data_IF_109736134901
#
_entry.id   IF_109736134901
#
_cell.length_a   1.000
_cell.length_b   1.000
_cell.length_c   1.000
_cell.angle_alpha   90.00
_cell.angle_beta   90.00
_cell.angle_gamma   90.00
#
_symmetry.space_group_name_H-M   'P 1'
#
loop_
_entity.id
_entity.type
_entity.pdbx_description
1 polymer ?
#
# COMPACT_ATOMS: atom_id res chain seq x y z
N UNK A 1 22.48 -14.72 -7.63
CA UNK A 1 21.45 -14.43 -6.24
C UNK A 1 20.47 -13.80 -7.23
N UNK A 2 19.07 -13.81 -7.04
CA UNK A 2 18.50 -12.68 -7.21
C UNK A 2 18.35 -11.44 -6.71
N UNK A 3 18.57 -10.53 -7.27
CA UNK A 3 18.43 -8.99 -6.41
C UNK A 3 17.44 -8.40 -6.50
N UNK A 4 16.98 -7.66 -5.54
CA UNK A 4 15.61 -7.15 -5.05
C UNK A 4 15.98 -6.13 -4.56
N UNK A 5 14.55 -4.80 -5.16
CA UNK A 5 14.64 -3.39 -4.72
C UNK A 5 13.31 -3.02 -3.87
N UNK A 6 12.78 -2.58 -2.94
CA UNK A 6 11.87 -2.33 -2.71
C UNK A 6 11.40 -0.45 -2.05
N UNK A 7 10.92 -0.22 -2.80
CA UNK A 7 10.44 1.43 -2.31
C UNK A 7 10.05 1.52 -1.64
N UNK A 8 9.80 2.55 -0.45
CA UNK A 8 8.59 2.68 0.48
C UNK A 8 8.72 3.46 1.70
N UNK A 9 8.25 3.95 2.00
CA UNK A 9 7.95 5.42 2.85
C UNK A 9 6.99 4.69 3.82
N UNK A 10 5.59 5.91 3.59
CA UNK A 10 5.28 5.76 5.19
C UNK A 10 3.97 4.77 5.00
N UNK A 11 3.89 3.69 4.17
CA UNK A 11 3.10 2.45 4.57
C UNK A 11 3.62 1.14 5.00
N UNK A 12 5.13 1.08 5.65
CA UNK A 12 5.69 0.70 6.07
C UNK A 12 7.26 0.99 6.67
N UNK A 13 7.15 0.63 8.24
CA UNK A 13 8.20 1.71 8.78
C UNK A 13 9.85 1.17 8.38
N UNK A 14 11.16 1.70 8.16
CA UNK A 14 12.11 1.23 8.15
C UNK A 14 12.86 -0.09 8.87
N UNK A 15 12.94 0.52 9.74
CA UNK A 15 13.20 -0.50 11.44
C UNK A 15 12.73 -2.28 11.35
N UNK A 16 11.41 -1.92 10.77
CA UNK A 16 10.57 -3.07 10.14
C UNK A 16 11.24 -3.91 9.09
N UNK A 17 10.69 -3.27 8.23
CA UNK A 17 11.68 -3.69 6.92
C UNK A 17 12.78 -4.21 6.93
N UNK A 18 13.90 -3.57 7.78
CA UNK A 18 15.04 -3.95 7.49
C UNK A 18 15.54 -5.04 8.80
N UNK A 19 13.96 -5.34 9.91
CA UNK A 19 14.04 -6.97 10.56
C UNK A 19 13.51 -8.25 9.67
N UNK A 20 12.75 -7.81 8.26
CA UNK A 20 12.43 -8.71 7.23
C UNK A 20 13.18 -9.19 6.03
N UNK A 21 13.80 -7.97 5.95
CA UNK A 21 14.35 -8.54 4.64
C UNK A 21 16.14 -7.80 4.08
N UNK A 22 16.79 -8.40 3.56
CA UNK A 22 18.01 -8.15 3.38
C UNK A 22 18.06 -7.03 1.91
N UNK A 23 16.99 -7.18 1.57
CA UNK A 23 16.64 -6.58 -0.19
C UNK A 23 16.88 -4.72 0.05
N UNK A 24 17.35 -4.58 -1.03
CA UNK A 24 17.56 -2.86 -1.04
C UNK A 24 16.59 -2.11 -0.95
N UNK A 25 16.49 -1.11 0.41
CA UNK A 25 15.43 -0.24 0.96
C UNK A 25 15.79 1.18 0.11
N UNK A 26 14.94 1.69 -1.27
CA UNK A 26 14.60 2.69 -1.90
C UNK A 26 13.60 3.72 -1.30
N UNK A 27 13.62 4.90 -1.25
CA UNK A 27 12.48 5.96 -0.85
C UNK A 27 11.65 5.67 -1.78
N UNK A 28 10.34 6.41 -1.72
CA UNK A 28 8.64 6.17 -2.50
C UNK A 28 9.09 6.38 -3.90
N UNK A 29 8.67 5.48 -4.66
CA UNK A 29 9.17 5.77 -6.13
C UNK A 29 8.88 6.85 -7.20
N UNK A 30 9.60 7.42 -7.69
CA UNK A 30 9.63 9.00 -8.60
C UNK A 30 9.64 7.97 -9.89
N UNK A 31 9.33 9.41 -10.65
CA UNK A 31 9.47 8.78 -12.57
C UNK A 31 11.20 9.17 -12.79
N UNK A 32 11.36 8.13 -13.34
CA UNK A 32 13.16 8.09 -13.68
C UNK A 32 13.97 6.87 -12.75
N UNK A 33 12.95 7.11 -11.58
CA UNK A 33 14.31 5.88 -10.68
C UNK A 33 14.19 4.58 -10.87
N UNK A 34 13.21 3.92 -11.77
CA UNK A 34 13.95 2.25 -12.00
C UNK A 34 15.08 2.41 -12.71
N UNK A 35 15.45 3.43 -14.03
CA UNK A 35 16.85 2.57 -14.34
C UNK A 35 17.69 2.62 -13.65
N UNK A 36 18.01 3.81 -12.46
CA UNK A 36 18.99 3.39 -11.56
C UNK A 36 19.22 2.27 -10.79
N UNK A 37 17.59 1.22 -10.76
CA UNK A 37 17.79 0.12 -10.31
C UNK A 37 17.94 -0.93 -11.26
N UNK A 38 18.25 -0.41 -12.48
CA UNK A 38 17.95 -1.33 -13.69
C UNK A 38 18.91 -3.34 -13.47
N UNK A 39 19.62 -3.09 -12.74
CA UNK A 39 20.55 -4.51 -12.29
C UNK A 39 19.59 -5.06 -11.53
N UNK A 40 18.61 -4.91 -10.84
CA UNK A 40 17.71 -5.44 -10.01
C UNK A 40 16.70 -6.66 -11.14
N UNK A 41 16.63 -7.55 -10.16
CA UNK A 41 15.75 -8.59 -10.80
C UNK A 41 14.35 -8.44 -10.86
N UNK A 42 13.94 -8.52 -9.18
CA UNK A 42 12.50 -8.23 -8.66
C UNK A 42 12.69 -6.72 -7.90
N UNK A 43 11.52 -6.20 -8.41
CA UNK A 43 10.62 -4.45 -8.26
C UNK A 43 9.73 -4.72 -7.28
N UNK A 44 9.62 -4.39 -6.12
CA UNK A 44 8.72 -4.09 -4.91
C UNK A 44 8.32 -2.65 -4.86
N UNK A 45 7.44 -2.12 -5.41
CA UNK A 45 6.58 -0.56 -5.33
C UNK A 45 5.55 -0.68 -4.61
N UNK A 46 5.91 -0.06 -3.28
CA UNK A 46 4.63 -0.36 -1.99
C UNK A 46 4.47 1.40 -2.35
N UNK A 47 5.12 2.56 -1.51
CA UNK A 47 4.98 3.78 -1.85
C UNK A 47 5.91 4.67 -3.12
N UNK A 48 5.32 5.46 -3.72
CA UNK A 48 5.48 6.27 -4.78
C UNK A 48 5.26 8.42 -4.70
N UNK A 49 5.75 8.86 -5.06
CA UNK A 49 5.22 10.10 -4.86
C UNK A 49 4.46 10.00 -5.90
N UNK A 50 2.91 11.33 -5.56
CA UNK A 50 1.38 11.60 -6.44
C UNK A 50 2.30 13.12 -7.18
N UNK A 51 1.59 13.02 -8.48
CA UNK A 51 1.54 13.72 -9.42
C UNK A 51 1.68 14.04 -10.62
N UNK A 52 1.46 14.44 -11.40
CA UNK A 52 1.56 14.31 -12.94
C UNK A 52 3.07 13.74 -13.32
N UNK A 53 3.87 14.75 -12.95
CA UNK A 53 4.99 14.88 -13.42
C UNK A 53 6.55 13.81 -12.14
N UNK A 54 6.03 13.72 -11.53
CA UNK A 54 6.22 12.65 -10.24
C UNK A 54 6.25 11.26 -9.74
N UNK A 55 4.94 10.99 -10.30
CA UNK A 55 4.75 9.71 -10.17
C UNK A 55 5.55 8.93 -11.42
N UNK A 56 5.76 7.61 -10.78
CA UNK A 56 6.36 6.39 -12.27
C UNK A 56 5.19 6.18 -12.49
N UNK A 57 5.44 6.22 -14.41
CA UNK A 57 4.58 6.01 -15.02
C UNK A 57 4.63 4.43 -15.79
N UNK A 58 3.55 4.33 -15.86
CA UNK A 58 3.12 2.85 -16.44
C UNK A 58 4.37 2.01 -17.50
N UNK A 59 4.90 3.08 -18.30
CA UNK A 59 5.49 3.19 -19.29
C UNK A 59 6.78 2.65 -18.75
N UNK A 60 7.48 2.84 -17.93
CA UNK A 60 8.65 2.68 -17.42
C UNK A 60 8.88 1.06 -16.48
N UNK A 61 7.74 0.95 -16.51
CA UNK A 61 6.74 -0.43 -15.48
C UNK A 61 7.27 -1.59 -16.66
N UNK A 62 6.74 -1.37 -17.83
CA UNK A 62 6.44 -2.30 -18.82
C UNK A 62 7.86 -2.50 -19.31
N UNK A 63 8.71 -1.07 -19.67
CA UNK A 63 9.93 -1.71 -20.02
C UNK A 63 10.75 -2.46 -18.90
N UNK A 64 10.44 -2.62 -17.73
CA UNK A 64 10.84 -3.79 -16.83
C UNK A 64 10.48 -5.15 -16.98
N UNK A 65 9.08 -4.81 -17.22
CA UNK A 65 8.10 -6.32 -17.69
C UNK A 65 9.27 -6.88 -18.98
N UNK A 66 9.09 -5.83 -20.16
CA UNK A 66 9.34 -6.28 -20.91
C UNK A 66 10.72 -7.27 -20.94
N UNK A 67 11.33 -6.21 -20.02
CA UNK A 67 12.97 -7.33 -20.39
C UNK A 67 12.92 -8.05 -18.99
N UNK A 68 11.70 -8.95 -18.62
CA UNK A 68 11.70 -10.29 -18.07
C UNK A 68 11.81 -10.09 -16.26
N UNK A 69 12.37 -9.04 -15.92
CA UNK A 69 11.83 -8.45 -14.49
C UNK A 69 10.36 -8.62 -13.73
N UNK A 70 10.72 -9.24 -12.62
CA UNK A 70 9.16 -9.43 -11.70
C UNK A 70 9.22 -7.81 -11.24
N UNK A 71 7.87 -7.67 -11.34
CA UNK A 71 7.29 -5.90 -10.40
C UNK A 71 6.07 -6.13 -9.78
N UNK A 72 6.03 -6.14 -8.58
CA UNK A 72 5.35 -6.43 -7.44
C UNK A 72 4.71 -5.04 -7.07
N UNK A 73 3.61 -4.87 -6.96
CA UNK A 73 2.90 -3.77 -6.70
C UNK A 73 1.84 -3.81 -5.40
N UNK A 74 1.83 -3.06 -4.55
CA UNK A 74 1.00 -3.50 -3.03
C UNK A 74 0.89 -1.87 -2.27
N UNK A 75 -0.27 -2.16 -1.62
CA UNK A 75 -0.22 -0.87 -0.01
C UNK A 75 -1.02 0.64 -1.30
N UNK A 76 0.29 1.24 -1.59
CA UNK A 76 -0.02 2.62 -2.52
C UNK A 76 -0.25 2.96 -3.82
N UNK A 77 0.93 3.62 -4.27
CA UNK A 77 0.91 3.83 -5.44
C UNK A 77 1.29 2.31 -6.18
N UNK A 78 2.10 1.60 -5.60
CA UNK A 78 2.34 0.21 -6.31
C UNK A 78 1.19 -0.68 -6.32
N UNK A 79 0.12 -0.59 -5.21
CA UNK A 79 -0.97 -1.16 -5.81
C UNK A 79 -2.42 -0.36 -6.98
N UNK A 80 -1.89 1.04 -6.86
CA UNK A 80 -2.79 1.30 -8.24
C UNK A 80 -1.91 1.62 -9.75
N UNK A 81 -0.47 1.79 -9.30
CA UNK A 81 0.05 0.73 -10.96
C UNK A 81 0.14 -0.27 -11.52
N UNK A 82 -0.18 -1.87 -10.29
CA UNK A 82 -0.57 -3.13 -10.27
C UNK A 82 -2.32 -3.35 -11.25
N UNK A 83 -3.03 -2.36 -10.54
CA UNK A 83 -4.21 -2.70 -11.16
C UNK A 83 -4.61 -1.90 -12.14
N UNK A 84 -3.47 -0.98 -12.61
CA UNK A 84 -3.30 -0.80 -14.17
C UNK A 84 -2.64 -1.81 -15.41
N UNK A 85 -1.83 -2.74 -14.84
CA UNK A 85 -0.61 -3.30 -15.09
C UNK A 85 -1.08 -4.88 -14.83
N UNK A 86 -1.83 -5.27 -13.96
CA UNK A 86 -1.34 -7.13 -14.08
C UNK A 86 -2.03 -7.94 -15.15
N UNK A 87 -2.85 -7.06 -16.35
CA UNK A 87 -3.02 -7.67 -17.77
C UNK A 87 -1.46 -7.56 -18.61
N UNK A 88 -0.75 -6.85 -17.98
CA UNK A 88 0.86 -7.03 -18.58
C UNK A 88 2.23 -7.75 -18.21
N UNK A 89 0.71 -8.48 -16.71
CA UNK A 89 2.55 -9.37 -15.82
C UNK A 89 3.09 -8.33 -14.52
N UNK A 90 2.40 -7.46 -14.57
CA UNK A 90 2.37 -7.30 -12.80
C UNK A 90 2.09 -7.85 -11.79
N UNK A 91 2.56 -7.72 -10.81
CA UNK A 91 2.24 -9.04 -9.66
C UNK A 91 1.51 -8.21 -8.82
N UNK A 92 -0.24 -7.91 -8.39
CA UNK A 92 -0.75 -7.16 -7.39
C UNK A 92 -1.35 -7.54 -6.08
N UNK A 93 -0.42 -7.03 -4.95
CA UNK A 93 -0.19 -7.90 -3.57
C UNK A 93 -1.47 -7.19 -2.55
N UNK A 94 -2.76 -7.68 -1.86
CA UNK A 94 -3.20 -7.27 -0.96
C UNK A 94 -4.44 -6.69 -1.10
N UNK A 95 -5.19 -6.01 -0.47
CA UNK A 95 -6.64 -5.58 -0.26
C UNK A 95 -6.61 -4.69 -0.81
N UNK A 96 -5.15 -3.93 -0.91
CA UNK A 96 -5.60 -2.34 -1.68
C UNK A 96 -5.61 -2.38 -3.55
N UNK A 97 -4.41 -3.26 -3.55
CA UNK A 97 -4.79 -3.59 -4.97
C UNK A 97 -6.21 -4.79 -5.67
N UNK A 98 -6.57 -5.31 -4.79
CA UNK A 98 -8.09 -6.06 -4.96
C UNK A 98 -9.04 -5.08 -5.48
N UNK A 99 -8.81 -3.69 -4.38
CA UNK A 99 -9.88 -3.10 -4.32
C UNK A 99 -10.07 -2.23 -5.78
N UNK A 100 -8.66 -1.65 -6.02
CA UNK A 100 -8.12 -1.00 -7.31
C UNK A 100 -9.02 -1.76 -8.63
N UNK A 101 -8.27 -3.33 -8.15
CA UNK A 101 -8.40 -3.74 -9.92
C UNK A 101 -10.14 -4.13 -9.84
N UNK A 102 -10.89 -4.18 -8.93
CA UNK A 102 -12.61 -4.30 -9.12
C UNK A 102 -13.13 -2.85 -9.04
N UNK A 103 -12.74 -1.99 -9.23
CA UNK A 103 -13.63 -0.65 -9.17
C UNK A 103 -13.45 -0.05 -10.37
N UNK A 104 -14.61 0.31 -10.64
CA UNK A 104 -15.44 0.95 -11.67
C UNK A 104 -14.98 2.36 -12.52
N UNK A 105 -14.37 2.84 -10.94
CA UNK A 105 -13.64 4.36 -10.45
C UNK A 105 -12.24 4.13 -9.89
N UNK A 106 -11.36 4.37 -9.93
CA UNK A 106 -10.36 4.31 -9.07
C UNK A 106 -10.07 6.18 -8.78
N UNK A 107 -9.74 5.84 -7.65
CA UNK A 107 -9.39 7.15 -6.53
C UNK A 107 -8.25 7.25 -5.90
N UNK A 108 -7.26 7.95 -7.28
CA UNK A 108 -5.76 7.87 -6.68
C UNK A 108 -5.65 8.62 -5.10
N UNK A 109 -6.54 9.76 -4.31
CA UNK A 109 -6.67 9.91 -3.51
C UNK A 109 -7.15 8.82 -2.33
N UNK A 110 -7.63 8.29 -2.24
CA UNK A 110 -7.92 7.31 -1.26
C UNK A 110 -6.84 6.40 -0.45
N UNK A 111 -5.33 6.69 -1.97
CA UNK A 111 -4.21 6.09 -0.83
C UNK A 111 -3.56 7.05 -0.25
N UNK A 112 -3.27 8.50 -0.40
CA UNK A 112 -2.94 9.21 -0.44
C UNK A 112 -3.04 9.66 1.35
N UNK A 113 -1.88 9.97 1.65
CA UNK A 113 -1.41 10.63 3.02
C UNK A 113 -0.59 11.77 2.94
N UNK A 114 -0.17 12.58 4.05
CA UNK A 114 0.53 13.40 4.45
C UNK A 114 1.82 12.85 5.41
N UNK A 115 3.36 12.65 5.20
CA UNK A 115 4.20 12.01 6.05
C UNK A 115 5.24 12.95 6.00
N UNK A 116 6.03 12.47 7.35
CA UNK A 116 7.11 13.30 7.79
C UNK A 116 8.39 13.23 6.26
N UNK A 117 8.77 14.51 5.69
CA UNK A 117 10.22 14.32 4.70
C UNK A 117 11.16 13.87 5.31
N UNK A 118 11.00 13.39 6.63
CA UNK A 118 12.76 12.99 7.63
C UNK A 118 12.75 11.52 7.81
N UNK A 119 11.87 10.87 7.83
CA UNK A 119 11.64 9.70 8.14
C UNK A 119 10.42 8.96 7.93
N UNK A 120 9.74 9.49 6.89
CA UNK A 120 8.61 8.99 6.27
C UNK A 120 7.43 8.70 6.92
N UNK A 121 7.91 9.05 8.31
CA UNK A 121 6.34 8.40 9.23
C UNK A 121 5.06 9.05 9.13
N UNK A 122 3.60 8.70 8.85
CA UNK A 122 2.70 8.93 8.39
C UNK A 122 2.14 9.55 9.63
N UNK A 123 1.71 11.66 8.87
CA UNK A 123 1.23 11.94 9.55
C UNK A 123 -0.37 11.82 9.75
N UNK A 124 -0.63 11.76 8.40
CA UNK A 124 -2.16 11.60 8.26
C UNK A 124 -3.06 10.28 7.81
N UNK A 125 -4.16 10.14 7.84
CA UNK A 125 -4.42 8.51 7.53
C UNK A 125 -5.24 8.73 6.37
N UNK A 126 -5.25 7.75 5.68
CA UNK A 126 -4.98 7.35 3.94
C UNK A 126 -6.44 6.95 4.10
N UNK A 127 -7.48 6.99 3.44
CA UNK A 127 -9.46 6.91 3.05
C UNK A 127 -9.20 5.05 3.14
N UNK A 128 -8.34 4.30 2.40
CA UNK A 128 -8.12 3.50 2.31
C UNK A 128 -8.33 2.50 3.79
N UNK A 129 -7.07 3.02 4.93
CA UNK A 129 -7.77 2.68 6.55
C UNK A 129 -8.82 2.76 6.24
N UNK A 130 -9.26 3.64 6.57
CA UNK A 130 -11.28 4.22 6.87
C UNK A 130 -11.51 2.96 6.31
N UNK A 131 -11.66 2.90 5.05
CA UNK A 131 -13.07 1.59 4.23
C UNK A 131 -12.50 0.79 4.77
N UNK A 132 -11.40 0.41 5.11
CA UNK A 132 -10.97 -1.34 5.70
C UNK A 132 -11.50 -1.52 6.99
N UNK A 133 -11.37 -0.32 7.97
CA UNK A 133 -11.59 -0.10 9.22
C UNK A 133 -13.44 -0.88 9.12
N UNK A 134 -14.02 -0.29 8.38
CA UNK A 134 -15.66 -0.18 8.37
C UNK A 134 -15.95 -1.58 7.52
N UNK A 135 -14.73 -2.53 6.56
CA UNK A 135 -15.43 -3.27 6.02
C UNK A 135 -14.72 -4.48 7.07
N UNK A 136 -14.26 -4.48 8.11
CA UNK A 136 -13.96 -5.24 9.22
C UNK A 136 -15.29 -4.89 10.26
N UNK A 137 -15.50 -3.86 10.81
CA UNK A 137 -16.73 -3.77 11.31
C UNK A 137 -17.92 -4.22 10.85
N UNK A 138 -18.17 -3.90 9.66
CA UNK A 138 -19.42 -5.16 8.85
C UNK A 138 -19.43 -6.40 8.85
N UNK A 139 -18.09 -7.08 8.55
CA UNK A 139 -17.82 -8.37 8.75
C UNK A 139 -18.41 -8.82 10.18
N UNK A 140 -17.89 -8.24 10.85
CA UNK A 140 -18.31 -8.32 12.55
C UNK A 140 -19.98 -8.04 13.37
N UNK A 141 -20.47 -7.45 12.15
CA UNK A 141 -21.79 -6.72 12.30
C UNK A 141 -22.11 -5.88 13.81
N UNK A 142 -21.00 -4.95 13.74
CA UNK A 142 -20.41 -3.62 14.36
C UNK A 142 -20.85 -2.59 13.80
N UNK A 143 -21.26 -2.46 12.72
CA UNK A 143 -21.65 -1.23 11.72
C UNK A 143 -23.06 -1.61 11.33
N UNK A 144 -23.81 -0.77 10.96
CA UNK A 144 -25.13 -0.36 10.40
C UNK A 144 -24.92 0.06 8.78
N UNK A 145 -25.70 -0.21 7.89
CA UNK A 145 -25.71 0.42 6.70
C UNK A 145 -25.54 1.59 6.61
N UNK A 146 -26.59 2.32 7.07
CA UNK A 146 -26.55 3.59 7.14
C UNK A 146 -25.41 4.68 7.96
N UNK A 147 -24.69 3.98 9.59
CA UNK A 147 -23.46 4.76 10.22
C UNK A 147 -22.09 4.39 8.86
N UNK A 148 -22.00 3.02 8.21
CA UNK A 148 -20.32 2.86 7.10
C UNK A 148 -21.16 3.96 6.30
N UNK A 149 -22.10 4.83 5.49
CA UNK A 149 -22.17 5.54 4.74
C UNK A 149 -21.95 7.02 4.95
N UNK A 150 -22.56 7.12 6.49
CA UNK A 150 -22.06 8.32 7.24
C UNK A 150 -20.81 8.43 7.45
N UNK A 151 -20.14 7.57 8.17
CA UNK A 151 -18.24 7.58 8.35
C UNK A 151 -17.75 7.92 7.11
N UNK A 152 -18.12 7.06 6.21
CA UNK A 152 -17.33 7.32 4.54
C UNK A 152 -17.52 8.69 4.03
N UNK A 153 -18.69 9.11 4.40
CA UNK A 153 -18.54 10.67 3.65
C UNK A 153 -18.06 11.48 4.46
N UNK A 154 -17.90 11.30 6.06
CA UNK A 154 -17.46 12.48 6.89
C UNK A 154 -15.74 12.33 6.77
N UNK A 155 -15.20 11.29 6.79
CA UNK A 155 -14.49 11.34 6.10
C UNK A 155 -13.52 11.45 4.75
N UNK A 156 -14.54 11.30 4.18
CA UNK A 156 -13.88 12.19 2.51
C UNK A 156 -14.04 13.43 2.73
N UNK A 157 -14.79 14.23 3.34
CA UNK A 157 -14.27 15.76 3.49
C UNK A 157 -13.67 16.05 4.00
N UNK A 158 -12.84 15.40 4.74
CA UNK A 158 -11.67 15.67 5.10
C UNK A 158 -10.68 15.89 4.58
N UNK A 159 -10.00 16.73 3.92
CA UNK A 159 -8.78 16.66 2.84
C UNK A 159 -7.92 15.68 3.38
N UNK A 160 -6.85 14.80 2.29
CA UNK A 160 -6.09 13.85 3.00
C UNK A 160 -4.74 14.22 3.75
N UNK A 161 -4.33 15.44 3.39
CA UNK A 161 -3.46 16.26 4.06
C UNK A 161 -3.57 16.63 5.32
N UNK A 162 -4.95 16.74 5.30
CA UNK A 162 -5.49 17.28 7.10
C UNK A 162 -6.03 16.29 7.77
N UNK A 163 -6.64 14.61 7.44
CA UNK A 163 -7.03 13.67 8.10
C UNK A 163 -6.16 13.00 8.57
N UNK A 164 -5.55 13.80 9.77
CA UNK A 164 -5.16 13.30 10.59
C UNK A 164 -5.86 13.20 11.93
N UNK A 165 -5.25 11.54 12.70
CA UNK A 165 -6.22 10.74 13.45
C UNK A 165 -6.67 11.45 14.35
N UNK A 166 -6.45 12.91 15.33
CA UNK A 166 -7.05 13.56 16.02
C UNK A 166 -8.31 14.37 15.39
N UNK A 167 -8.03 14.78 13.98
CA UNK A 167 -9.03 15.36 12.97
C UNK A 167 -10.33 14.33 12.29
N UNK A 168 -9.96 13.08 12.34
CA UNK A 168 -11.03 11.92 11.58
C UNK A 168 -11.57 11.47 13.42
N UNK A 169 -11.51 11.26 14.61
CA UNK A 169 -11.73 10.90 15.53
C UNK A 169 -12.93 12.07 16.10
N UNK A 170 -12.18 13.74 15.89
CA UNK A 170 -13.26 14.70 16.68
C UNK A 170 -14.41 14.24 15.57
N UNK A 171 -14.49 14.14 14.32
CA UNK A 171 -15.33 14.42 13.16
C UNK A 171 -16.43 13.16 13.77
N UNK A 172 -15.43 12.33 13.45
CA UNK A 172 -16.65 10.50 14.18
C UNK A 172 -17.33 10.67 15.38
N UNK A 173 -16.62 11.56 16.20
CA UNK A 173 -17.64 11.48 17.75
C UNK A 173 -18.59 12.87 17.49
N UNK A 174 -18.78 13.71 16.86
CA UNK A 174 -19.63 14.42 16.98
C UNK A 174 -20.60 13.70 15.71
N UNK A 175 -20.53 12.64 15.08
CA UNK A 175 -21.49 12.38 13.41
C UNK A 175 -21.82 10.79 14.61
N UNK A 176 -21.34 10.20 15.63
CA UNK A 176 -21.82 8.94 15.85
C UNK A 176 -22.34 9.36 17.77
N UNK A 177 -21.55 10.05 18.02
CA UNK A 177 -21.63 10.45 19.49
C UNK A 177 -20.88 9.55 20.26
N UNK A 178 -20.37 9.66 21.32
CA UNK A 178 -18.50 9.56 21.90
C UNK A 178 -18.76 7.74 22.44
N UNK A 179 -20.15 7.53 22.72
CA UNK A 179 -20.45 5.70 23.47
C UNK A 179 -20.15 5.20 22.30
N UNK A 180 -21.07 5.52 20.61
CA UNK A 180 -20.83 4.42 19.90
C UNK A 180 -19.66 4.33 19.05
N UNK A 181 -18.95 5.50 18.98
CA UNK A 181 -17.33 5.48 18.52
C UNK A 181 -16.85 4.66 19.44
N UNK A 182 -16.78 5.04 21.04
CA UNK A 182 -15.84 3.72 21.74
C UNK A 182 -16.36 2.38 21.85
N UNK A 183 -17.50 2.26 21.27
CA UNK A 183 -17.52 0.88 21.07
C UNK A 183 -17.51 0.28 19.57
N UNK A 184 -16.81 1.37 18.87
CA UNK A 184 -16.96 0.84 17.40
C UNK A 184 -15.43 0.48 17.65
N UNK A 185 -14.40 1.53 17.95
CA UNK A 185 -12.93 1.44 18.19
C UNK A 185 -13.13 0.07 19.28
N UNK A 186 -13.82 -0.41 20.45
CA UNK A 186 -13.66 -1.45 20.96
C UNK A 186 -13.48 -2.57 19.88
N UNK A 187 -14.53 -2.88 19.11
CA UNK A 187 -14.55 -3.61 18.34
C UNK A 187 -13.70 -4.02 17.64
N UNK A 188 -12.48 -3.12 17.50
CA UNK A 188 -11.19 -3.24 16.36
C UNK A 188 -9.83 -3.29 17.31
N UNK A 189 -10.22 -3.52 18.99
CA UNK A 189 -9.18 -3.65 19.45
C UNK A 189 -8.62 -2.36 19.78
N UNK A 190 -8.95 -1.41 20.14
CA UNK A 190 -8.69 -0.18 20.48
C UNK A 190 -7.62 0.75 19.47
N UNK A 191 -7.47 0.38 18.20
CA UNK A 191 -6.44 0.80 17.23
C UNK A 191 -6.71 0.93 15.84
N UNK A 192 -6.40 2.06 15.04
CA UNK A 192 -6.92 1.91 13.82
C UNK A 192 -6.06 0.62 12.56
N UNK A 193 -6.88 -0.26 11.93
CA UNK A 193 -6.28 -0.89 11.07
C UNK A 193 -5.62 -0.11 10.32
N UNK A 194 -3.96 -0.94 10.24
CA UNK A 194 -3.63 -0.30 8.76
C UNK A 194 -3.16 -1.21 7.94
N UNK A 195 -4.18 -1.31 6.90
CA UNK A 195 -4.44 -2.34 5.80
C UNK A 195 -2.75 -2.16 4.20
N UNK A 196 -2.22 -0.67 4.82
CA UNK A 196 -1.03 -0.19 3.77
C UNK A 196 -0.31 -1.28 4.74
N UNK A 197 0.16 -1.09 5.65
CA UNK A 197 0.99 -1.50 6.01
C UNK A 197 1.34 -3.36 6.35
N UNK A 198 -0.12 -3.93 6.19
CA UNK A 198 0.03 -5.01 6.11
C UNK A 198 -0.05 -5.15 4.83
N UNK A 199 -0.81 -5.15 3.19
CA UNK A 199 -0.34 -5.21 1.87
C UNK A 199 1.15 -5.10 1.72
N UNK A 200 1.77 -3.80 2.77
CA UNK A 200 3.42 -3.68 2.46
C UNK A 200 4.14 -5.00 2.64
N UNK A 201 3.81 -5.63 3.91
CA UNK A 201 4.11 -7.09 4.57
C UNK A 201 3.94 -7.82 3.48
N UNK A 202 3.28 -8.26 2.96
CA UNK A 202 2.92 -8.88 1.93
C UNK A 202 3.16 -9.10 1.09
N UNK A 203 3.41 -8.01 0.40
CA UNK A 203 4.52 -7.91 -0.84
C UNK A 203 5.73 -7.92 -0.69
N UNK A 204 6.69 -7.75 0.56
CA UNK A 204 7.96 -8.28 0.45
C UNK A 204 7.66 -9.82 1.13
N UNK A 205 7.39 -10.11 1.74
CA UNK A 205 7.27 -11.60 2.08
C UNK A 205 7.13 -12.54 0.53
N UNK A 206 6.28 -12.42 -0.27
CA UNK A 206 5.86 -13.04 -2.14
C UNK A 206 7.13 -12.29 -2.44
N UNK A 207 8.03 -11.38 -2.57
CA UNK A 207 9.09 -11.12 -2.84
C UNK A 207 10.18 -12.15 -2.50
N UNK A 208 10.34 -12.14 -1.52
CA UNK A 208 11.41 -13.29 -0.88
C UNK A 208 10.86 -14.24 -1.05
N UNK A 209 9.81 -15.00 -1.53
CA UNK A 209 9.20 -16.33 -1.75
C UNK A 209 9.91 -16.47 -3.08
N UNK A 210 9.40 -15.25 -3.89
CA UNK A 210 10.03 -15.53 -5.27
C UNK A 210 11.62 -15.50 -5.65
N UNK A 211 12.46 -14.99 -4.70
CA UNK A 211 13.58 -14.67 -4.46
C UNK A 211 14.08 -16.03 -4.37
N UNK A 212 13.79 -16.86 -3.12
CA UNK A 212 14.37 -18.02 -3.19
C UNK A 212 14.49 -19.32 -3.65
N UNK A 213 12.98 -19.36 -4.99
CA UNK A 213 12.48 -19.91 -5.48
C UNK A 213 13.51 -20.13 -6.71
N UNK A 214 14.07 -18.78 -7.64
CA UNK A 214 14.76 -18.25 -8.61
C UNK A 214 16.01 -18.76 -8.23
N UNK A 215 16.66 -18.90 -7.48
CA UNK A 215 18.28 -19.09 -6.84
C UNK A 215 17.68 -20.69 -6.53
N UNK A 216 17.29 -21.07 -6.28
CA UNK A 216 16.87 -22.91 -6.19
C UNK A 216 17.31 -23.45 -7.79
N UNK A 217 16.08 -22.84 -8.69
CA UNK A 217 16.20 -23.27 -9.91
C UNK A 217 17.56 -23.29 -10.71
N UNK A 218 18.73 -21.76 -10.65
CA UNK A 218 19.51 -21.30 -10.88
C UNK A 218 20.51 -23.12 -10.18
N UNK A 219 20.84 -23.20 -9.42
CA UNK A 219 21.76 -24.36 -8.32
C UNK A 219 20.98 -25.26 -9.02
N UNK A 220 19.77 -25.67 -9.50
CA UNK A 220 19.52 -27.30 -9.97
C UNK A 220 20.04 -27.18 -11.74
N UNK A 221 20.41 -26.45 -12.34
CA UNK A 221 20.76 -26.47 -13.49
C UNK A 221 21.86 -26.19 -14.08
N UNK A 222 22.63 -25.86 -12.66
CA UNK A 222 24.48 -25.84 -12.77
C UNK A 222 25.11 -27.14 -12.45
N UNK A 223 24.13 -28.10 -11.81
CA UNK A 223 24.97 -29.29 -11.40
C UNK A 223 24.45 -30.39 -13.10
N UNK A 224 24.37 -29.79 -13.83
CA UNK A 224 24.15 -30.56 -15.16
C UNK A 224 24.97 -30.54 -16.04
#
# INVERSE_FOLDING_TARGET
MTSTVIFVGPSLGRSELESMTTALLAPPIRRGDLEQFAGNDIFVLIDGEFGQNLSVSPKEILALLDRGKVVIGASSMGALRASELDVYGMIGVGWVYERFARAAVRRDDDVALAFSPFDYTAVTIPMVNVQYMIELLEERGEIRPAEKAAVLRAARRIFFADRTEMRLWSSLRKLLGPERLDAMLTALGGVMPDIKAEDARRAVLLAQTIAYSRTSDECMTTVT
#
